data_IF_214790779106
#
_entry.id   IF_214790779106
#
_cell.length_a   1.000
_cell.length_b   1.000
_cell.length_c   1.000
_cell.angle_alpha   90.00
_cell.angle_beta   90.00
_cell.angle_gamma   90.00
#
_symmetry.space_group_name_H-M   'P 1'
#
loop_
_entity.id
_entity.type
_entity.pdbx_description
1 polymer ?
#
# COMPACT_ATOMS: atom_id res chain seq x y z
N UNK A 1 11.60 -28.79 4.38
CA UNK A 1 11.59 -28.15 5.49
C UNK A 1 11.47 -26.57 5.04
N UNK A 2 12.27 -25.88 4.10
CA UNK A 2 12.15 -24.43 3.15
C UNK A 2 11.01 -24.54 2.34
N UNK A 3 10.70 -25.56 1.85
CA UNK A 3 9.19 -25.95 1.10
C UNK A 3 7.91 -26.10 2.16
N UNK A 4 8.12 -26.54 3.16
CA UNK A 4 7.00 -26.30 4.24
C UNK A 4 6.89 -25.07 5.40
N UNK A 5 7.99 -24.54 5.56
CA UNK A 5 7.60 -23.15 6.39
C UNK A 5 7.47 -21.80 5.31
N UNK A 6 7.47 -22.33 3.93
CA UNK A 6 6.74 -21.18 2.95
C UNK A 6 5.30 -21.48 3.02
N UNK A 7 4.68 -22.73 3.27
CA UNK A 7 3.74 -23.01 2.54
C UNK A 7 3.19 -22.97 3.79
N UNK A 8 3.55 -23.17 5.12
CA UNK A 8 2.34 -22.56 6.20
C UNK A 8 2.27 -21.27 6.58
N UNK A 9 3.28 -20.42 5.92
CA UNK A 9 3.74 -19.27 6.62
C UNK A 9 2.57 -18.19 5.59
N UNK A 10 2.20 -18.77 4.40
CA UNK A 10 1.39 -18.40 3.18
C UNK A 10 -0.02 -18.77 3.70
N UNK A 11 -0.22 -19.69 4.82
CA UNK A 11 -1.81 -19.85 5.23
C UNK A 11 -2.18 -19.46 6.48
N UNK A 12 -0.96 -18.53 7.17
CA UNK A 12 -1.60 -17.65 8.24
C UNK A 12 -1.49 -16.14 7.45
N UNK A 13 -1.24 -15.59 6.49
CA UNK A 13 -1.04 -14.70 6.04
C UNK A 13 -2.74 -14.67 4.72
N UNK A 14 -3.19 -15.96 4.75
CA UNK A 14 -4.15 -16.34 3.47
C UNK A 14 -5.63 -15.87 4.09
N UNK A 15 -6.18 -15.39 5.58
CA UNK A 15 -7.22 -15.31 5.93
C UNK A 15 -7.47 -13.97 5.26
N UNK A 16 -7.40 -13.37 4.34
CA UNK A 16 -7.86 -12.37 3.63
C UNK A 16 -7.35 -12.49 1.72
N UNK A 17 -7.91 -13.85 1.46
CA UNK A 17 -7.93 -14.12 -0.05
C UNK A 17 -9.56 -14.17 0.06
N UNK A 18 -10.66 -13.03 -0.51
CA UNK A 18 -11.59 -13.56 -0.79
C UNK A 18 -11.63 -13.31 -2.35
N UNK A 19 -12.08 -14.68 -3.14
CA UNK A 19 -11.81 -14.37 -4.29
C UNK A 19 -13.60 -13.92 -4.87
N UNK A 20 -13.16 -12.88 -5.15
CA UNK A 20 -14.23 -12.30 -6.05
C UNK A 20 -14.70 -12.92 -7.32
N UNK A 21 -15.55 -14.06 -7.09
CA UNK A 21 -16.18 -15.05 -8.13
C UNK A 21 -17.13 -13.87 -8.89
N UNK A 22 -16.52 -13.11 -10.05
CA UNK A 22 -17.55 -13.22 -11.06
C UNK A 22 -17.38 -13.77 -12.37
N UNK A 23 -18.96 -13.99 -12.76
CA UNK A 23 -19.09 -15.05 -13.66
C UNK A 23 -18.64 -14.48 -15.26
N UNK A 24 -17.83 -15.01 -15.61
CA UNK A 24 -16.99 -15.18 -17.29
C UNK A 24 -16.95 -15.55 -18.27
N UNK A 25 -16.77 -15.14 -19.38
CA UNK A 25 -16.75 -16.07 -20.85
C UNK A 25 -15.40 -16.75 -20.71
N UNK A 26 -15.23 -17.75 -21.58
CA UNK A 26 -13.84 -18.33 -21.78
C UNK A 26 -12.33 -17.49 -21.75
N UNK A 27 -12.35 -16.31 -22.29
CA UNK A 27 -11.30 -15.32 -22.39
C UNK A 27 -11.04 -14.70 -21.17
N UNK A 28 -12.01 -14.44 -19.98
CA UNK A 28 -11.87 -13.90 -18.92
C UNK A 28 -11.12 -14.70 -18.42
N UNK A 29 -12.43 -16.44 -18.15
CA UNK A 29 -11.45 -17.11 -17.00
C UNK A 29 -9.95 -17.61 -17.08
N UNK A 30 -9.25 -17.40 -18.64
CA UNK A 30 -7.62 -17.57 -19.02
C UNK A 30 -7.07 -16.22 -18.61
N UNK A 31 -6.78 -15.54 -18.61
CA UNK A 31 -6.71 -14.26 -18.13
C UNK A 31 -6.89 -13.97 -16.65
N UNK A 32 -7.42 -14.95 -15.65
CA UNK A 32 -7.73 -14.94 -14.42
C UNK A 32 -6.59 -15.52 -13.54
N UNK A 33 -7.03 -16.85 -14.19
CA UNK A 33 -5.62 -18.28 -13.83
C UNK A 33 -4.37 -17.53 -14.16
N UNK A 34 -4.21 -16.92 -14.82
CA UNK A 34 -2.85 -16.22 -15.51
C UNK A 34 -1.88 -15.10 -14.08
N UNK A 35 -3.51 -14.41 -13.84
CA UNK A 35 -3.24 -13.61 -12.90
C UNK A 35 -2.63 -14.01 -11.79
N UNK A 36 -3.53 -14.86 -11.00
CA UNK A 36 -3.28 -15.82 -9.71
C UNK A 36 -1.97 -16.45 -10.00
N UNK A 37 -1.41 -16.92 -10.77
CA UNK A 37 -0.06 -17.55 -11.02
C UNK A 37 0.92 -16.37 -10.97
N UNK A 38 0.99 -15.28 -11.52
CA UNK A 38 1.98 -14.30 -11.24
C UNK A 38 2.30 -13.59 -9.83
N UNK A 39 0.76 -13.46 -9.40
CA UNK A 39 0.82 -12.98 -8.15
C UNK A 39 1.33 -13.62 -7.01
N UNK A 40 1.50 -14.98 -7.08
CA UNK A 40 1.33 -16.11 -6.50
C UNK A 40 3.44 -16.21 -6.54
N UNK A 41 4.06 -15.87 -8.16
CA UNK A 41 5.23 -16.04 -8.29
C UNK A 41 5.60 -14.68 -7.15
N UNK A 42 5.20 -13.40 -7.52
CA UNK A 42 5.22 -12.30 -6.88
C UNK A 42 6.09 -12.54 -5.34
N UNK A 43 4.54 -12.36 -4.91
CA UNK A 43 5.22 -13.02 -3.49
C UNK A 43 6.09 -14.02 -3.23
N UNK A 44 6.03 -15.07 -3.70
CA UNK A 44 7.56 -15.68 -3.18
C UNK A 44 8.67 -15.40 -3.32
N UNK A 45 8.83 -14.17 -4.40
CA UNK A 45 10.25 -13.39 -4.64
C UNK A 45 10.66 -12.16 -3.29
N UNK A 46 9.12 -11.89 -3.11
CA UNK A 46 8.84 -11.24 -2.04
C UNK A 46 9.55 -11.89 -0.53
N UNK A 47 8.84 -12.74 -0.05
CA UNK A 47 9.26 -13.81 0.91
C UNK A 47 10.57 -13.66 0.86
N UNK A 48 11.07 -14.23 -0.18
CA UNK A 48 12.75 -14.54 -0.48
C UNK A 48 13.47 -13.69 -0.41
N UNK A 49 13.24 -12.14 0.16
CA UNK A 49 13.78 -10.72 0.12
C UNK A 49 14.11 -10.33 -1.25
N UNK A 50 13.66 -11.17 -2.64
CA UNK A 50 14.44 -10.62 -3.95
C UNK A 50 13.11 -9.80 -4.30
N UNK A 51 13.40 -8.34 -3.73
CA UNK A 51 12.31 -7.29 -3.98
C UNK A 51 11.95 -6.96 -5.50
N UNK A 52 13.03 -6.42 -6.10
CA UNK A 52 13.34 -6.44 -7.23
C UNK A 52 12.55 -7.34 -8.41
N UNK A 53 12.61 -8.73 -8.08
CA UNK A 53 12.23 -9.60 -9.27
C UNK A 53 10.37 -9.44 -8.59
N UNK A 54 10.02 -9.14 -7.42
CA UNK A 54 8.39 -9.14 -7.24
C UNK A 54 8.09 -8.00 -7.92
N UNK A 55 8.92 -6.35 -7.80
CA UNK A 55 8.25 -5.43 -8.39
C UNK A 55 8.13 -5.46 -9.74
N UNK A 56 9.33 -6.18 -10.46
CA UNK A 56 9.14 -6.73 -12.21
C UNK A 56 7.40 -7.08 -12.12
N UNK A 57 7.24 -8.05 -11.71
CA UNK A 57 6.11 -9.42 -11.70
C UNK A 57 4.31 -8.03 -11.18
N UNK A 58 4.88 -7.38 -9.83
CA UNK A 58 3.70 -6.34 -9.87
C UNK A 58 3.47 -5.67 -11.23
N UNK A 59 4.65 -4.85 -11.55
CA UNK A 59 3.94 -3.79 -12.51
C UNK A 59 4.09 -4.64 -13.58
N UNK A 60 4.15 -5.37 -14.42
CA UNK A 60 3.17 -6.45 -15.31
C UNK A 60 1.80 -7.01 -14.70
N UNK A 61 1.57 -7.27 -13.09
CA UNK A 61 -0.09 -7.54 -13.27
C UNK A 61 -0.79 -5.78 -13.20
N UNK A 62 -0.41 -5.31 -12.57
CA UNK A 62 -0.78 -3.79 -12.25
C UNK A 62 -1.19 -3.41 -14.25
N UNK A 63 -0.19 -3.52 -15.65
CA UNK A 63 -0.67 -3.44 -16.67
C UNK A 63 -1.73 -4.20 -17.11
N UNK A 64 -2.00 -5.16 -16.78
CA UNK A 64 -3.41 -6.20 -16.80
C UNK A 64 -4.61 -5.48 -15.78
N UNK A 65 -4.36 -5.27 -14.40
CA UNK A 65 -5.31 -4.85 -13.21
C UNK A 65 -4.85 -3.65 -12.79
N UNK A 66 -5.04 -2.48 -13.60
CA UNK A 66 -4.27 -1.18 -13.19
C UNK A 66 -5.30 -0.74 -12.18
N UNK A 67 -6.41 -1.16 -11.37
CA UNK A 67 -7.17 -0.59 -10.31
C UNK A 67 -7.14 -1.75 -9.26
N UNK A 68 -6.24 -2.55 -9.27
CA UNK A 68 -5.69 -3.67 -8.29
C UNK A 68 -5.26 -2.64 -6.74
N UNK A 69 -5.87 -2.19 -6.01
CA UNK A 69 -5.03 -1.54 -4.79
C UNK A 69 -4.26 -2.86 -3.61
N UNK A 70 -4.46 -4.05 -4.03
CA UNK A 70 -3.37 -4.78 -3.35
C UNK A 70 -2.24 -5.16 -3.71
N UNK A 71 -2.27 -5.14 -5.20
CA UNK A 71 -0.58 -5.40 -5.94
C UNK A 71 -0.01 -4.02 -5.68
N UNK A 72 -0.94 -2.58 -5.83
CA UNK A 72 -0.31 -1.74 -5.27
C UNK A 72 0.32 -1.32 -3.87
N UNK A 73 -0.23 -2.29 -2.87
CA UNK A 73 0.28 -2.27 -1.50
C UNK A 73 1.58 -3.08 -1.34
N UNK A 74 1.37 -4.07 -2.38
CA UNK A 74 2.34 -5.73 -2.17
C UNK A 74 3.73 -4.59 -2.77
N UNK A 75 3.56 -4.12 -4.27
CA UNK A 75 4.73 -3.10 -4.45
C UNK A 75 5.27 -2.13 -3.61
N UNK A 76 4.41 -1.48 -2.94
CA UNK A 76 4.94 -0.43 -1.71
C UNK A 76 5.84 -1.00 -0.49
N UNK A 77 5.57 -2.37 -0.28
CA UNK A 77 6.01 -2.88 0.57
C UNK A 77 6.99 -3.33 -0.12
N UNK A 78 7.42 -4.20 -1.18
CA UNK A 78 8.60 -4.60 -1.77
C UNK A 78 9.18 -3.45 -1.95
N UNK A 79 9.35 -2.03 -2.57
CA UNK A 79 9.91 -0.82 -2.58
C UNK A 79 10.65 -0.55 -0.94
N UNK A 80 9.22 -0.49 0.20
CA UNK A 80 9.47 -0.16 1.26
C UNK A 80 10.60 -1.11 1.61
N UNK A 81 10.93 -2.37 1.94
CA UNK A 81 12.15 -3.71 1.83
C UNK A 81 13.32 -3.10 1.53
N UNK A 82 12.98 -2.82 -0.15
CA UNK A 82 14.09 -2.46 -1.10
C UNK A 82 15.39 -1.52 -0.32
N UNK A 83 14.21 -0.57 0.47
CA UNK A 83 14.98 0.28 1.19
C UNK A 83 15.84 -0.13 2.94
N UNK A 84 15.59 -1.01 3.20
CA UNK A 84 16.17 -2.07 4.71
C UNK A 84 17.15 -2.76 3.41
N UNK A 85 17.26 -2.98 2.51
CA UNK A 85 18.07 -3.72 1.65
C UNK A 85 19.93 -3.51 1.86
N UNK A 86 19.62 -2.51 2.70
CA UNK A 86 21.29 -1.17 2.92
C UNK A 86 21.62 -1.52 4.27
N UNK A 87 20.68 -2.17 4.49
CA UNK A 87 21.10 -2.50 6.27
C UNK A 87 21.37 -3.93 6.48
N UNK A 88 22.83 -4.50 6.75
CA UNK A 88 22.78 -5.58 7.29
C UNK A 88 22.55 -6.68 6.42
N UNK A 89 21.49 -7.27 5.99
CA UNK A 89 21.04 -8.78 4.96
C UNK A 89 20.98 -8.57 3.91
N UNK A 90 21.85 -7.59 3.37
CA UNK A 90 21.79 -7.98 1.48
C UNK A 90 22.76 -9.07 1.18
N UNK A 91 21.58 -9.63 0.46
CA UNK A 91 22.27 -10.63 -0.85
C UNK A 91 23.82 -10.14 -1.37
N UNK A 92 24.83 -10.50 -1.51
CA UNK A 92 25.89 -9.92 -2.42
C UNK A 92 25.35 -9.04 -3.71
N UNK A 93 25.66 -7.92 -3.36
CA UNK A 93 24.97 -7.04 -4.78
C UNK A 93 25.63 -6.93 -5.90
N UNK A 94 25.61 -7.97 -6.64
CA UNK A 94 26.03 -7.94 -8.36
C UNK A 94 26.03 -6.96 -8.60
N UNK A 95 26.96 -5.91 -8.53
CA UNK A 95 27.04 -4.67 -8.68
C UNK A 95 26.79 -3.21 -7.79
N UNK A 96 27.82 -2.82 -7.38
CA UNK A 96 27.13 -1.75 -6.08
C UNK A 96 27.28 -0.14 -6.67
N UNK A 97 26.75 -0.33 -7.84
CA UNK A 97 27.26 0.82 -8.51
C UNK A 97 25.32 1.61 -8.22
N UNK A 98 24.69 0.95 -8.21
CA UNK A 98 23.34 1.89 -7.37
C UNK A 98 23.50 2.36 -6.06
N UNK A 99 23.96 3.30 -5.73
CA UNK A 99 23.32 4.03 -4.39
C UNK A 99 21.87 4.17 -3.95
N UNK A 100 21.21 3.13 -3.31
CA UNK A 100 19.86 3.52 -2.85
C UNK A 100 19.91 4.44 -2.28
N UNK A 101 19.84 5.74 -2.42
CA UNK A 101 18.69 6.97 -1.99
C UNK A 101 17.47 6.69 -1.23
N UNK A 102 17.92 6.34 0.20
CA UNK A 102 16.73 6.02 0.89
C UNK A 102 15.69 7.11 0.69
N UNK A 103 15.87 8.26 0.43
CA UNK A 103 14.78 9.06 0.09
C UNK A 103 13.74 8.84 -0.89
N UNK A 104 14.42 8.87 -2.18
CA UNK A 104 14.33 8.07 -3.67
C UNK A 104 13.28 6.63 -3.35
N UNK A 105 13.88 5.70 -2.73
CA UNK A 105 13.07 4.49 -2.71
C UNK A 105 12.07 4.86 -1.59
N UNK A 106 12.38 5.19 -0.68
CA UNK A 106 11.13 5.91 0.14
C UNK A 106 9.92 7.00 -0.32
N UNK A 107 10.22 7.59 -1.35
CA UNK A 107 9.47 8.39 -1.92
C UNK A 107 8.41 7.27 -3.28
N UNK A 108 9.25 6.30 -4.05
CA UNK A 108 8.79 5.37 -4.56
C UNK A 108 7.41 4.59 -3.60
N UNK A 109 7.89 4.12 -2.74
CA UNK A 109 7.05 3.03 -1.68
C UNK A 109 5.82 4.07 -1.31
N UNK A 110 6.08 5.42 -0.78
CA UNK A 110 4.74 5.86 -0.71
C UNK A 110 4.21 6.23 -2.10
N UNK A 111 4.36 6.57 -2.78
CA UNK A 111 3.38 6.99 -4.00
C UNK A 111 2.38 5.72 -4.41
N UNK A 112 3.59 4.16 -4.22
CA UNK A 112 2.80 3.19 -4.54
C UNK A 112 1.55 2.77 -3.19
N UNK A 113 1.76 3.36 -2.03
CA UNK A 113 0.89 3.57 -0.89
C UNK A 113 -0.52 4.30 -1.25
N UNK A 114 0.04 5.24 -1.46
CA UNK A 114 -0.97 6.40 -2.20
C UNK A 114 -1.88 5.96 -3.54
N UNK A 115 -1.56 5.04 -4.33
CA UNK A 115 -2.56 4.76 -5.23
C UNK A 115 -3.17 3.55 -4.43
N UNK A 116 -2.67 2.72 -4.02
CA UNK A 116 -4.06 1.68 -3.07
C UNK A 116 -4.90 2.73 -2.18
N UNK A 117 -4.83 3.72 -1.81
CA UNK A 117 -5.22 4.56 -0.97
C UNK A 117 -6.83 5.20 -1.76
N UNK A 118 -6.24 5.57 -2.66
CA UNK A 118 -6.84 6.27 -4.38
C UNK A 118 -8.14 5.03 -4.17
N UNK A 119 -7.32 3.83 -4.89
CA UNK A 119 -8.50 2.83 -4.99
C UNK A 119 -9.24 2.08 -3.61
N UNK A 120 -8.18 1.90 -2.79
CA UNK A 120 -9.22 1.48 -1.32
C UNK A 120 -9.26 2.49 -0.08
N UNK A 121 -9.76 3.12 0.11
CA UNK A 121 -9.41 4.60 0.74
C UNK A 121 -9.79 4.35 2.42
N UNK A 122 -9.57 2.62 2.50
CA UNK A 122 -10.42 2.27 4.12
C UNK A 122 -9.00 1.48 4.56
N UNK A 123 -7.90 1.22 3.26
CA UNK A 123 -6.84 -0.07 3.81
C UNK A 123 -6.04 0.34 4.91
N UNK A 124 -5.89 -0.09 5.99
CA UNK A 124 -5.05 0.16 6.79
C UNK A 124 -3.57 0.02 6.65
N UNK A 125 -3.39 -1.49 5.30
CA UNK A 125 -2.28 -1.76 5.25
C UNK A 125 -1.88 0.10 4.29
N UNK A 126 -2.41 0.14 3.67
CA UNK A 126 -1.73 1.48 2.80
C UNK A 126 -1.89 2.60 3.21
N UNK A 127 -2.82 2.91 4.72
CA UNK A 127 -2.88 3.72 5.59
C UNK A 127 -1.36 4.08 6.58
N UNK A 128 -1.27 2.76 6.77
CA UNK A 128 0.46 2.45 8.00
C UNK A 128 1.54 2.69 6.93
N UNK A 129 1.16 2.26 5.67
CA UNK A 129 2.20 2.32 4.47
C UNK A 129 2.73 3.84 4.30
N UNK A 130 1.52 4.54 4.37
CA UNK A 130 1.63 5.81 3.55
C UNK A 130 2.16 6.94 5.03
N UNK A 131 1.74 6.78 6.31
CA UNK A 131 2.14 6.84 7.38
C UNK A 131 3.79 6.40 7.89
N UNK A 132 4.07 5.33 7.57
CA UNK A 132 5.46 5.13 7.82
C UNK A 132 6.67 5.90 6.38
N UNK A 133 5.76 6.21 5.24
CA UNK A 133 6.35 6.63 4.66
C UNK A 133 6.72 8.22 4.88
N UNK A 134 5.70 9.18 5.61
CA UNK A 134 5.66 10.41 6.12
C UNK A 134 7.23 10.28 7.15
N UNK A 135 6.88 9.42 8.02
CA UNK A 135 7.73 8.92 9.26
C UNK A 135 9.01 9.20 8.74
N UNK A 136 9.54 8.50 7.56
CA UNK A 136 10.65 8.05 7.39
C UNK A 136 11.48 9.83 6.28
N UNK A 137 10.26 10.70 6.02
CA UNK A 137 10.90 12.06 5.87
C UNK A 137 10.82 13.10 6.57
N UNK A 138 10.64 12.50 8.08
CA UNK A 138 10.45 13.33 9.56
C UNK A 138 9.44 14.00 9.46
N UNK A 139 8.39 13.81 8.30
CA UNK A 139 7.42 14.70 8.35
C UNK A 139 6.10 14.04 9.57
N UNK A 140 6.64 14.08 10.86
CA UNK A 140 5.71 13.17 11.60
C UNK A 140 4.17 13.91 11.74
N UNK A 141 3.87 14.65 11.87
CA UNK A 141 2.40 15.58 12.12
C UNK A 141 2.18 14.82 10.89
N UNK A 142 2.16 14.99 9.57
CA UNK A 142 1.55 14.10 8.51
C UNK A 142 1.33 12.95 8.81
N UNK A 143 2.10 12.41 9.32
CA UNK A 143 2.56 10.67 9.46
C UNK A 143 0.90 10.12 10.32
N UNK A 144 1.21 10.76 11.36
CA UNK A 144 -0.13 11.13 12.51
C UNK A 144 -1.68 11.15 11.99
N UNK A 145 -1.66 11.61 11.15
CA UNK A 145 -2.96 11.90 10.17
C UNK A 145 -3.37 10.53 9.69
N UNK A 146 -2.28 9.65 9.05
CA UNK A 146 -2.42 8.57 8.64
C UNK A 146 -2.73 7.56 9.34
N UNK A 147 -1.99 7.26 10.85
CA UNK A 147 -2.25 6.03 11.89
C UNK A 147 -3.70 6.77 12.59
N UNK A 148 -3.63 8.06 12.96
CA UNK A 148 -5.06 7.89 13.46
C UNK A 148 -5.98 7.56 12.49
N UNK A 149 -6.39 7.76 10.88
CA UNK A 149 -7.22 7.02 10.48
C UNK A 149 -7.21 5.75 10.32
N UNK A 150 -5.85 5.09 10.27
CA UNK A 150 -6.17 3.44 10.68
C UNK A 150 -6.49 2.64 11.42
N UNK A 151 -6.13 3.58 12.93
CA UNK A 151 -6.75 3.30 13.83
C UNK A 151 -8.22 3.40 13.79
N UNK A 152 -8.53 4.51 13.42
CA UNK A 152 -10.45 4.50 13.03
C UNK A 152 -10.99 2.93 13.09
N UNK A 153 -10.46 2.48 11.88
CA UNK A 153 -10.82 1.18 11.03
C UNK A 153 -10.55 0.18 11.44
N UNK A 154 -9.60 0.33 12.32
CA UNK A 154 -8.79 -0.84 13.08
C UNK A 154 -8.30 -0.60 14.68
N UNK A 155 -8.82 -0.50 15.61
CA UNK A 155 -8.76 0.26 16.88
C UNK A 155 -7.19 -0.29 17.61
N UNK A 156 -7.25 -1.56 17.06
CA UNK A 156 -6.21 -2.42 17.72
C UNK A 156 -4.99 -3.21 16.71
N UNK A 157 -4.67 -2.08 16.17
CA UNK A 157 -3.89 -2.45 15.16
C UNK A 157 -2.36 -2.47 15.61
N UNK A 158 -1.62 -3.23 15.91
CA UNK A 158 -0.76 -3.40 16.95
C UNK A 158 0.45 -2.19 15.77
N UNK A 159 0.72 -2.91 14.35
CA UNK A 159 1.83 -2.10 13.92
C UNK A 159 1.60 -0.52 13.87
N UNK A 160 0.70 -0.47 14.19
CA UNK A 160 0.41 1.25 13.92
C UNK A 160 0.20 1.87 15.04
N UNK A 161 -0.09 1.49 16.18
CA UNK A 161 0.48 1.68 17.82
C UNK A 161 1.99 1.61 17.88
N UNK A 162 2.39 0.72 17.45
CA UNK A 162 4.00 1.06 17.51
C UNK A 162 4.66 2.31 16.79
N UNK A 163 3.94 2.22 15.33
CA UNK A 163 4.55 3.41 14.69
C UNK A 163 4.34 5.32 15.45
N UNK A 164 3.05 4.85 16.17
CA UNK A 164 2.37 6.10 16.69
C UNK A 164 3.48 6.41 17.72
N UNK A 165 3.38 5.66 18.25
CA UNK A 165 4.52 5.18 20.15
C UNK A 165 5.85 6.06 19.64
N UNK A 166 6.66 5.87 18.63
CA UNK A 166 7.51 5.64 18.17
C UNK A 166 7.99 7.35 17.75
N UNK A 167 6.87 7.97 16.91
CA UNK A 167 6.69 9.58 16.81
C UNK A 167 6.50 10.15 17.57
N UNK A 168 5.58 9.72 18.48
CA UNK A 168 5.30 11.06 19.58
C UNK A 168 6.33 10.71 20.66
N UNK A 169 7.78 9.79 20.76
CA UNK A 169 8.52 9.73 21.49
C UNK A 169 9.44 10.95 20.89
N UNK A 170 9.59 10.40 19.05
CA UNK A 170 10.53 11.32 18.53
C UNK A 170 10.35 12.81 18.34
N UNK A 171 9.05 12.96 18.48
CA UNK A 171 8.86 14.85 18.50
C UNK A 171 8.97 15.27 19.80
N UNK A 172 9.24 14.66 20.83
CA UNK A 172 9.02 14.53 22.01
C UNK A 172 10.54 14.98 22.32
N UNK A 173 11.44 14.60 21.78
CA UNK A 173 13.03 14.40 21.99
C UNK A 173 13.76 15.59 20.94
N UNK A 174 13.12 15.31 20.09
CA UNK A 174 13.62 16.35 18.82
C UNK A 174 12.87 16.96 17.85
N UNK A 175 13.39 18.44 17.48
CA UNK A 175 12.59 19.45 17.19
C UNK A 175 12.34 19.15 16.07
N UNK A 176 10.55 19.33 15.51
CA UNK A 176 10.39 18.61 14.08
C UNK A 176 10.03 19.82 13.42
N UNK A 177 10.73 19.89 11.94
CA UNK A 177 10.29 20.88 10.60
C UNK A 177 9.67 20.33 9.44
N UNK A 178 8.63 20.86 9.30
CA UNK A 178 7.38 20.33 8.25
C UNK A 178 7.86 20.79 7.16
N UNK A 179 7.28 20.13 5.98
CA UNK A 179 7.42 20.69 4.68
C UNK A 179 5.75 20.89 4.47
N UNK A 180 5.92 22.81 4.30
CA UNK A 180 4.22 22.96 4.32
C UNK A 180 3.64 22.27 2.59
N UNK A 181 2.65 21.85 2.89
CA UNK A 181 1.74 21.26 2.14
C UNK A 181 1.69 22.29 0.86
N UNK A 182 1.60 21.71 -0.50
CA UNK A 182 1.19 23.06 -1.44
C UNK A 182 -0.37 23.40 -1.45
N UNK A 183 -0.51 24.66 -1.63
CA UNK A 183 -2.34 24.56 -1.67
C UNK A 183 -3.17 24.08 -2.72
N UNK A 184 -2.69 23.11 -3.59
CA UNK A 184 -3.43 22.84 -4.56
C UNK A 184 -3.81 21.36 -3.93
N UNK A 185 -2.89 20.90 -3.33
CA UNK A 185 -3.35 19.75 -2.62
C UNK A 185 -3.73 19.19 -1.44
N UNK A 186 -3.89 20.75 -0.48
CA UNK A 186 -4.78 21.62 0.32
C UNK A 186 -6.39 21.13 -0.46
N UNK A 187 -6.48 21.96 -1.27
CA UNK A 187 -7.66 22.15 -2.41
C UNK A 187 -8.27 20.73 -2.30
N UNK A 188 -6.82 20.15 -2.86
CA UNK A 188 -7.70 18.20 -2.96
C UNK A 188 -8.38 17.70 -2.23
N UNK A 189 -7.72 17.57 -1.04
CA UNK A 189 -8.26 17.12 0.24
C UNK A 189 -9.49 18.10 0.67
N UNK A 190 -9.48 18.88 0.57
CA UNK A 190 -10.45 19.74 1.12
C UNK A 190 -11.88 19.49 -0.27
N UNK A 191 -11.64 18.93 -1.28
CA UNK A 191 -12.87 19.06 -2.32
C UNK A 191 -13.47 17.74 -2.27
N UNK A 192 -14.42 17.43 -1.93
CA UNK A 192 -15.04 16.12 -1.93
C UNK A 192 -15.00 15.94 -3.34
N UNK A 193 -15.39 16.73 -4.79
CA UNK A 193 -15.24 16.68 -5.93
C UNK A 193 -13.57 16.57 -6.11
N UNK A 194 -13.09 15.75 -6.69
CA UNK A 194 -11.60 15.99 -7.66
C UNK A 194 -11.65 16.92 -8.60
N UNK A 195 -10.47 17.87 -8.33
CA UNK A 195 -10.70 18.98 -9.33
C UNK A 195 -10.45 18.77 -11.04
N UNK A 196 -9.77 17.35 -10.91
CA UNK A 196 -9.82 17.09 -12.99
C UNK A 196 -11.15 16.81 -13.07
N UNK A 197 -11.85 16.06 -12.14
CA UNK A 197 -13.79 15.95 -13.09
C UNK A 197 -14.33 17.02 -13.21
N UNK A 198 -13.91 18.17 -12.64
CA UNK A 198 -14.68 19.72 -13.15
C UNK A 198 -13.78 20.24 -14.45
N UNK A 199 -12.28 19.68 -14.27
CA UNK A 199 -11.70 20.13 -15.83
C UNK A 199 -12.56 19.28 -16.42
N UNK A 200 -12.36 18.06 -16.28
CA UNK A 200 -13.02 17.10 -17.47
C UNK A 200 -14.70 17.79 -18.18
N UNK A 201 -14.94 17.75 -17.07
CA UNK A 201 -16.31 18.47 -17.45
C UNK A 201 -16.56 19.42 -18.34
N UNK A 202 -15.51 20.54 -18.34
CA UNK A 202 -15.05 21.73 -19.38
C UNK A 202 -14.80 21.10 -20.80
N UNK A 203 -13.61 20.17 -20.72
CA UNK A 203 -13.15 19.88 -21.75
C UNK A 203 -14.43 18.73 -22.82
N UNK A 204 -15.34 18.03 -22.13
CA UNK A 204 -16.64 17.30 -22.47
C UNK A 204 -17.46 18.42 -23.25
N UNK A 205 -17.39 19.45 -22.38
CA UNK A 205 -18.58 20.79 -22.59
C UNK A 205 -17.70 21.20 -24.40
N UNK A 206 -16.72 21.12 -24.34
CA UNK A 206 -15.73 21.57 -25.55
C UNK A 206 -15.69 20.99 -26.62
N UNK A 207 -16.19 19.25 -26.50
CA UNK A 207 -15.81 18.44 -27.52
C UNK A 207 -14.77 17.75 -27.62
N UNK A 208 -14.16 18.00 -26.48
CA UNK A 208 -12.24 17.75 -26.18
C UNK A 208 -11.69 16.39 -26.06
N UNK A 209 -13.10 16.07 -25.56
CA UNK A 209 -13.16 14.49 -24.59
C UNK A 209 -14.23 13.67 -25.08
N UNK A 210 -14.54 12.33 -25.23
CA UNK A 210 -15.75 11.36 -25.55
C UNK A 210 -16.80 11.56 -24.34
N UNK A 211 -18.22 11.28 -24.79
CA UNK A 211 -19.50 11.16 -23.56
C UNK A 211 -18.79 9.74 -22.53
N UNK A 212 -17.90 9.06 -23.32
CA UNK A 212 -17.39 7.57 -22.35
C UNK A 212 -16.44 8.13 -21.58
N UNK A 213 -15.56 9.14 -21.60
CA UNK A 213 -14.18 9.84 -20.76
C UNK A 213 -15.19 10.74 -19.57
N UNK A 214 -15.73 11.12 -20.38
CA UNK A 214 -17.08 11.93 -19.16
C UNK A 214 -17.68 11.47 -18.00
N UNK A 215 -17.97 10.11 -18.58
CA UNK A 215 -19.15 8.84 -17.79
C UNK A 215 -17.93 8.50 -17.16
N UNK A 216 -16.88 8.16 -17.53
CA UNK A 216 -15.69 7.80 -16.22
C UNK A 216 -15.42 8.23 -15.49
N UNK A 217 -15.36 9.61 -15.62
CA UNK A 217 -14.92 11.10 -14.74
C UNK A 217 -16.66 10.98 -13.82
N UNK A 218 -17.74 10.53 -13.79
CA UNK A 218 -18.70 10.09 -13.15
C UNK A 218 -18.71 9.23 -12.27
N UNK A 219 -17.98 8.14 -13.15
CA UNK A 219 -18.07 6.91 -12.40
C UNK A 219 -16.99 6.61 -11.40
N UNK A 220 -16.15 7.58 -11.75
CA UNK A 220 -15.11 7.59 -10.16
C UNK A 220 -16.00 8.03 -8.80
N UNK A 221 -16.76 9.49 -8.91
CA UNK A 221 -17.58 9.77 -8.08
C UNK A 221 -18.49 8.97 -7.77
N UNK A 222 -19.17 8.55 -8.59
CA UNK A 222 -20.18 7.14 -7.46
C UNK A 222 -18.98 6.29 -6.70
N UNK A 223 -18.36 5.34 -7.27
CA UNK A 223 -17.37 4.57 -6.64
C UNK A 223 -16.55 5.07 -5.57
N UNK A 224 -16.14 6.71 -5.27
CA UNK A 224 -15.41 6.95 -3.97
C UNK A 224 -16.85 7.53 -2.85
N UNK A 225 -18.24 7.14 -3.46
CA UNK A 225 -19.32 8.01 -2.55
C UNK A 225 -19.01 9.38 -2.90
N UNK A 226 -18.59 10.03 -3.43
CA UNK A 226 -19.06 11.54 -3.64
C UNK A 226 -20.43 11.58 -4.12
N UNK A 227 -20.89 10.63 -4.99
CA UNK A 227 -22.33 10.86 -5.86
C UNK A 227 -22.52 9.39 -4.94
N UNK A 228 -23.53 10.10 -4.25
CA UNK A 228 -24.29 8.70 -3.31
C UNK A 228 -25.65 8.36 -3.64
N UNK A 229 -25.63 6.98 -4.18
CA UNK A 229 -26.98 6.51 -5.41
C UNK A 229 -27.86 5.77 -4.53
N UNK A 230 -29.39 5.75 -4.59
CA UNK A 230 -29.88 4.94 -3.57
C UNK A 230 -30.13 3.59 -4.37
N UNK A 231 -29.82 2.69 -3.93
CA UNK A 231 -29.96 0.97 -4.57
C UNK A 231 -30.95 0.48 -5.26
N UNK A 232 -32.17 1.18 -4.51
CA UNK A 232 -33.92 1.19 -6.20
C UNK A 232 -34.09 1.70 -6.79
N UNK A 233 -33.12 2.75 -7.54
CA UNK A 233 -33.78 4.00 -8.32
C UNK A 233 -33.11 3.36 -9.33
N UNK A 234 -32.18 2.66 -9.93
CA UNK A 234 -31.41 2.48 -10.75
C UNK A 234 -32.21 1.88 -12.29
N UNK A 235 -33.31 2.83 -13.19
CA UNK A 235 -33.57 1.75 -14.14
C UNK A 235 -32.64 0.85 -14.63
N UNK A 236 -33.17 -0.58 -15.10
CA UNK A 236 -32.03 -1.57 -16.01
C UNK A 236 -31.58 -1.17 -17.36
N UNK A 237 -32.04 -0.11 -18.35
CA UNK A 237 -32.19 -0.33 -19.69
C UNK A 237 -31.74 1.03 -19.84
N UNK A 238 -30.18 1.38 -19.70
CA UNK A 238 -29.73 2.60 -20.49
C UNK A 238 -29.50 2.30 -21.68
N UNK A 239 -29.60 4.04 -22.21
CA UNK A 239 -30.10 4.21 -23.66
C UNK A 239 -28.11 4.88 -24.24
N UNK A 240 -27.92 5.29 -22.76
CA UNK A 240 -26.19 6.14 -22.59
C UNK A 240 -26.40 7.53 -23.84
N UNK A 241 -27.40 7.99 -23.95
CA UNK A 241 -27.67 8.94 -24.76
C UNK A 241 -27.68 10.49 -23.83
N UNK A 242 -26.86 10.65 -23.43
CA UNK A 242 -26.30 11.87 -22.38
C UNK A 242 -27.22 12.99 -23.40
N UNK A 243 -28.17 14.05 -23.08
CA UNK A 243 -28.55 15.31 -23.73
C UNK A 243 -27.55 16.24 -23.67
N UNK A 244 -28.23 16.82 -24.89
CA UNK A 244 -26.70 17.60 -25.20
C UNK A 244 -26.73 19.27 -24.13
N UNK A 245 -28.21 19.66 -24.11
CA UNK A 245 -28.31 20.48 -22.91
C UNK A 245 -27.37 20.04 -21.24
N UNK A 246 -26.80 19.47 -21.48
CA UNK A 246 -26.26 18.49 -19.82
C UNK A 246 -24.72 19.01 -20.21
N UNK A 247 -24.22 19.48 -21.24
CA UNK A 247 -22.93 19.45 -21.70
C UNK A 247 -22.75 21.53 -21.28
N UNK A 248 -23.64 22.26 -21.35
CA UNK A 248 -23.99 23.80 -20.74
C UNK A 248 -23.79 23.80 -19.39
N UNK A 249 -24.47 22.22 -18.99
CA UNK A 249 -24.42 22.49 -17.13
C UNK A 249 -22.70 22.04 -16.38
N UNK A 250 -22.25 21.33 -17.31
CA UNK A 250 -20.59 20.97 -17.39
C UNK A 250 -19.63 21.99 -18.03
N UNK A 251 -20.20 22.67 -18.86
CA UNK A 251 -19.69 24.03 -18.99
C UNK A 251 -19.73 25.20 -18.05
N UNK A 252 -20.61 25.18 -17.59
CA UNK A 252 -21.14 26.84 -16.16
C UNK A 252 -20.47 25.99 -15.13
N UNK A 253 -20.36 24.57 -14.68
CA UNK A 253 -19.86 24.28 -13.70
C UNK A 253 -18.07 24.07 -13.55
N UNK A 254 -17.56 23.63 -14.85
CA UNK A 254 -16.28 24.29 -14.82
C UNK A 254 -15.73 25.38 -14.72
N UNK A 255 -16.52 26.27 -14.96
CA UNK A 255 -15.92 27.89 -15.36
C UNK A 255 -16.44 28.25 -13.59
N UNK A 256 -16.88 27.74 -12.81
CA UNK A 256 -17.43 27.83 -11.26
C UNK A 256 -18.63 28.89 -11.04
N UNK A 257 -19.63 29.19 -12.60
CA UNK A 257 -21.39 29.73 -12.85
C UNK A 257 -22.15 29.16 -11.76
N UNK A 258 -21.73 27.72 -11.85
CA UNK A 258 -22.87 26.29 -10.14
C UNK A 258 -22.03 25.70 -9.47
N UNK A 259 -23.02 25.72 -8.69
CA UNK A 259 -22.20 25.01 -7.15
C UNK A 259 -22.15 23.48 -7.67
N UNK A 260 -20.87 22.81 -7.05
CA UNK A 260 -20.88 21.43 -6.85
C UNK A 260 -21.85 20.60 -6.28
N UNK A 261 -22.55 20.86 -6.00
CA UNK A 261 -23.99 20.10 -5.16
C UNK A 261 -24.63 20.16 -6.29
N UNK A 262 -24.90 21.50 -6.71
CA UNK A 262 -25.77 21.69 -8.23
C UNK A 262 -25.67 20.85 -9.39
N UNK A 263 -24.74 21.13 -9.34
CA UNK A 263 -23.94 20.29 -10.58
C UNK A 263 -24.00 18.30 -10.67
N UNK A 264 -23.56 17.95 -9.13
CA UNK A 264 -23.57 16.57 -9.13
C UNK A 264 -25.17 16.47 -8.58
N UNK A 265 -25.98 16.71 -8.30
CA UNK A 265 -27.48 16.40 -8.49
C UNK A 265 -28.20 16.26 -9.77
N UNK A 266 -27.94 17.26 -10.80
CA UNK A 266 -28.27 17.14 -12.19
C UNK A 266 -27.63 15.39 -12.42
N UNK A 267 -26.24 15.39 -12.24
CA UNK A 267 -25.31 14.03 -12.25
C UNK A 267 -26.56 12.40 -12.03
N UNK A 268 -26.51 12.70 -10.75
CA UNK A 268 -27.45 11.94 -9.86
C UNK A 268 -28.77 11.40 -10.55
N UNK A 269 -29.80 12.56 -10.81
CA UNK A 269 -30.85 12.53 -12.30
C UNK A 269 -30.14 11.93 -13.59
N UNK A 270 -29.97 12.21 -13.74
CA UNK A 270 -29.14 11.58 -15.18
C UNK A 270 -29.22 9.96 -14.83
N UNK A 271 -28.10 9.43 -13.53
CA UNK A 271 -27.96 8.24 -13.34
C UNK A 271 -29.24 7.58 -12.99
N UNK A 272 -30.40 8.36 -12.02
CA UNK A 272 -31.18 7.58 -11.60
C UNK A 272 -32.56 7.23 -12.84
N UNK A 273 -32.57 7.94 -13.74
CA UNK A 273 -33.37 8.36 -14.97
C UNK A 273 -32.49 7.34 -15.95
N UNK A 274 -31.76 6.51 -15.89
CA UNK A 274 -31.04 5.77 -17.04
C UNK A 274 -30.24 6.16 -17.60
N UNK A 275 -30.12 7.17 -17.86
CA UNK A 275 -28.79 8.06 -19.00
C UNK A 275 -28.18 7.69 -19.02
N UNK A 276 -27.29 7.72 -17.68
CA UNK A 276 -26.24 7.49 -17.69
C UNK A 276 -26.02 6.40 -16.72
N UNK A 277 -25.31 5.25 -17.55
CA UNK A 277 -24.87 3.98 -17.05
C UNK A 277 -23.48 4.03 -16.58
N UNK A 278 -23.28 3.59 -14.87
CA UNK A 278 -22.44 3.77 -14.30
C UNK A 278 -21.78 2.68 -13.94
N UNK A 279 -22.70 1.12 -14.28
CA UNK A 279 -22.70 -0.02 -13.35
C UNK A 279 -21.70 -1.03 -14.17
N UNK A 280 -20.98 -0.75 -15.40
CA UNK A 280 -20.00 -1.47 -16.19
C UNK A 280 -18.53 -0.86 -16.01
N UNK A 281 -17.85 -1.25 -14.78
CA UNK A 281 -16.54 -1.05 -14.43
C UNK A 281 -15.60 -1.74 -15.66
N UNK A 282 -15.41 -1.05 -16.65
CA UNK A 282 -14.37 -1.79 -17.87
C UNK A 282 -13.15 -1.82 -17.32
N UNK A 283 -12.13 -2.62 -17.35
CA UNK A 283 -10.92 -2.58 -17.93
C UNK A 283 -10.27 -0.99 -18.16
N UNK A 284 -10.07 0.33 -17.84
CA UNK A 284 -9.81 1.43 -18.37
C UNK A 284 -8.81 1.91 -18.17
N UNK A 285 -8.64 2.26 -19.30
CA UNK A 285 -7.28 3.02 -19.81
C UNK A 285 -7.27 4.42 -18.42
N UNK A 286 -8.26 4.68 -18.86
CA UNK A 286 -8.86 5.96 -18.20
C UNK A 286 -9.01 5.69 -16.63
N UNK A 287 -8.73 4.58 -15.96
CA UNK A 287 -8.18 4.80 -14.43
C UNK A 287 -6.81 5.09 -13.62
N UNK A 288 -6.06 4.10 -14.80
CA UNK A 288 -5.04 4.23 -15.33
C UNK A 288 -4.04 5.78 -14.94
N UNK A 289 -4.97 6.23 -15.93
CA UNK A 289 -4.21 7.83 -16.69
C UNK A 289 -4.58 8.87 -15.11
N UNK A 290 -5.77 8.29 -14.70
CA UNK A 290 -6.41 8.65 -13.14
C UNK A 290 -5.63 8.92 -12.29
N UNK A 291 -4.94 7.65 -11.86
CA UNK A 291 -4.07 7.06 -10.73
C UNK A 291 -2.83 7.66 -11.29
N UNK A 292 -2.46 7.56 -12.50
CA UNK A 292 -1.28 8.53 -12.86
C UNK A 292 -1.34 9.35 -12.59
N UNK A 293 -1.99 10.64 -12.90
CA UNK A 293 -2.32 12.20 -12.61
C UNK A 293 -2.17 12.00 -11.30
N UNK A 294 -3.13 12.32 -10.36
CA UNK A 294 -3.57 12.05 -8.79
C UNK A 294 -1.88 11.50 -8.26
N UNK A 295 -1.22 10.25 -8.90
CA UNK A 295 0.05 9.97 -8.04
C UNK A 295 0.93 11.35 -8.42
N UNK A 296 1.47 11.34 -9.93
CA UNK A 296 1.92 12.47 -10.28
C UNK A 296 2.21 14.11 -9.19
N UNK A 297 0.69 14.49 -8.90
CA UNK A 297 0.33 15.85 -8.15
C UNK A 297 1.05 15.45 -6.54
N UNK A 298 1.10 14.03 -6.14
CA UNK A 298 1.00 13.83 -5.25
C UNK A 298 3.11 13.91 -4.87
N UNK A 299 3.34 13.00 -5.84
CA UNK A 299 5.08 13.28 -6.30
C UNK A 299 5.32 14.54 -6.22
N UNK A 300 4.90 15.70 -6.70
CA UNK A 300 5.66 16.76 -6.76
C UNK A 300 5.64 17.32 -5.11
N UNK A 301 4.70 17.12 -4.04
CA UNK A 301 5.18 17.05 -2.57
C UNK A 301 6.31 16.50 -2.13
N UNK A 302 5.50 14.94 -2.77
CA UNK A 302 7.49 14.10 -1.70
C UNK A 302 8.38 15.31 -2.36
N UNK A 303 8.80 15.51 -4.01
CA UNK A 303 9.89 16.26 -3.95
C UNK A 303 9.99 17.86 -3.61
N UNK A 304 9.21 18.12 -3.09
CA UNK A 304 9.14 19.35 -2.16
C UNK A 304 9.77 18.69 -1.14
N UNK A 305 9.12 18.25 -0.39
CA UNK A 305 10.15 17.41 0.81
C UNK A 305 10.80 16.77 0.71
N UNK A 306 11.30 16.51 -0.09
CA UNK A 306 13.29 15.77 -0.30
C UNK A 306 13.81 16.93 -0.36
N UNK A 307 13.30 17.89 -1.27
CA UNK A 307 14.26 19.35 -1.34
C UNK A 307 14.65 19.88 0.07
N UNK A 308 13.25 20.37 0.85
CA UNK A 308 13.29 20.89 2.04
C UNK A 308 14.51 19.85 3.23
N UNK A 309 14.21 18.65 3.08
CA UNK A 309 14.71 17.81 3.97
C UNK A 309 16.41 17.90 3.64
N UNK A 310 16.92 18.09 2.65
CA UNK A 310 18.12 18.39 2.60
C UNK A 310 18.69 20.03 2.57
N UNK A 311 18.04 20.96 2.36
CA UNK A 311 18.31 22.37 2.54
C UNK A 311 18.17 22.91 4.33
N UNK A 312 17.48 21.66 4.92
CA UNK A 312 17.06 22.27 5.91
C UNK A 312 18.16 21.47 6.87
N UNK A 313 18.85 20.45 6.76
CA UNK A 313 19.80 19.34 7.23
C UNK A 313 18.75 18.43 8.80
N UNK A 314 17.34 18.55 7.83
CA UNK A 314 16.66 18.09 8.84
C UNK A 314 16.83 16.52 9.66
N UNK A 315 16.78 16.45 10.50
CA UNK A 315 17.22 15.26 11.32
C UNK A 315 16.29 14.67 11.29
N UNK A 316 16.16 13.12 11.23
CA UNK A 316 15.38 12.21 10.91
C UNK A 316 15.72 10.99 11.64
N UNK A 317 15.13 10.62 12.59
CA UNK A 317 15.46 9.21 13.52
C UNK A 317 14.29 8.52 12.35
N UNK A 318 14.94 7.14 12.05
CA UNK A 318 14.28 6.07 11.61
C UNK A 318 13.81 4.82 12.71
N UNK A 319 12.61 3.99 12.24
CA UNK A 319 12.11 3.40 13.54
C UNK A 319 12.99 1.90 13.43
N UNK A 320 13.60 1.39 12.10
CA UNK A 320 14.36 0.44 12.58
C UNK A 320 15.94 0.99 12.25
N UNK A 321 16.86 0.21 12.68
CA UNK A 321 18.10 0.56 13.16
C UNK A 321 18.90 0.36 11.71
N UNK A 322 18.90 1.81 11.56
CA UNK A 322 19.75 2.33 10.74
C UNK A 322 21.49 1.31 10.28
N UNK A 323 21.75 1.98 9.28
CA UNK A 323 23.61 1.57 9.37
C UNK A 323 24.43 2.27 9.98
N UNK A 324 23.88 2.54 11.25
CA UNK A 324 24.83 3.03 12.33
C UNK A 324 25.00 1.93 13.49
N UNK A 325 23.14 1.21 13.46
CA UNK A 325 23.43 0.20 14.39
C UNK A 325 24.35 -1.33 13.82
N UNK A 326 24.94 -1.08 13.21
CA UNK A 326 25.19 -2.29 12.08
C UNK A 326 26.37 -1.78 12.55
N UNK A 327 26.92 -1.04 13.13
CA UNK A 327 28.50 -0.28 13.32
C UNK A 327 29.01 -0.97 14.54
N UNK A 328 27.68 -0.93 15.28
CA UNK A 328 27.95 -1.20 16.87
C UNK A 328 28.13 -2.75 16.84
N UNK A 329 27.13 -3.62 15.97
CA UNK A 329 27.46 -5.36 15.74
C UNK A 329 29.36 -5.29 15.35
N UNK A 330 29.64 -4.62 14.76
CA UNK A 330 31.04 -4.81 13.92
C UNK A 330 31.61 -4.21 15.49
N UNK A 331 31.67 -3.00 15.82
CA UNK A 331 32.85 -2.49 17.43
C UNK A 331 32.32 -3.89 18.33
N UNK A 332 31.17 -4.60 18.77
CA UNK A 332 31.07 -5.78 19.87
C UNK A 332 31.54 -6.86 19.45
N UNK A 333 31.93 -7.49 18.38
CA UNK A 333 31.18 -8.70 17.27
C UNK A 333 31.24 -10.02 18.58
N UNK A 334 31.88 -9.91 19.35
CA UNK A 334 31.76 -11.39 20.39
C UNK A 334 30.30 -10.83 21.16
N UNK A 335 29.68 -9.73 21.80
CA UNK A 335 28.57 -9.30 22.09
C UNK A 335 27.58 -10.17 21.65
N UNK A 336 27.77 -9.65 20.12
CA UNK A 336 26.44 -9.64 19.71
C UNK A 336 26.38 -11.24 18.70
N UNK A 337 27.16 -12.06 18.84
CA UNK A 337 27.66 -12.90 17.98
C UNK A 337 27.95 -12.72 16.87
N UNK A 338 28.24 -11.90 16.36
CA UNK A 338 28.59 -11.46 14.38
C UNK A 338 29.08 -12.50 13.74
N UNK A 339 30.27 -13.30 14.55
CA UNK A 339 31.03 -13.87 13.88
C UNK A 339 30.64 -15.38 13.15
N UNK A 340 29.61 -15.68 13.97
CA UNK A 340 28.68 -16.86 14.09
C UNK A 340 27.62 -16.38 13.28
N UNK A 341 27.03 -15.48 13.18
CA UNK A 341 26.20 -14.83 12.41
C UNK A 341 26.91 -14.84 10.66
N UNK A 342 27.86 -14.51 10.88
CA UNK A 342 28.31 -14.24 9.25
C UNK A 342 29.07 -15.74 8.61
N UNK A 343 29.88 -16.18 9.24
CA UNK A 343 30.41 -17.45 8.92
C UNK A 343 29.18 -18.48 9.09
N UNK A 344 27.78 -18.86 9.52
CA UNK A 344 26.42 -19.55 9.36
C UNK A 344 26.19 -19.77 7.56
N UNK A 345 25.67 -20.49 6.64
CA UNK A 345 25.04 -20.77 5.91
C UNK A 345 23.97 -20.07 5.59
N UNK A 346 23.83 -19.11 4.98
CA UNK A 346 22.68 -18.15 4.76
C UNK A 346 21.21 -18.77 5.19
N UNK A 347 21.02 -20.10 5.12
CA UNK A 347 20.05 -20.64 5.52
C UNK A 347 19.84 -21.55 7.16
N UNK A 348 20.98 -21.53 7.60
CA UNK A 348 21.38 -22.29 8.81
C UNK A 348 20.58 -21.73 9.63
N UNK A 349 19.49 -22.48 9.80
CA UNK A 349 18.79 -22.44 11.49
C UNK A 349 18.55 -24.02 12.07
N UNK A 350 19.25 -24.37 13.04
CA UNK A 350 18.77 -25.65 13.82
C UNK A 350 17.58 -25.87 13.15
N UNK A 351 17.39 -27.15 12.70
CA UNK A 351 16.45 -27.60 12.26
C UNK A 351 15.21 -27.63 13.19
N UNK A 352 14.33 -27.45 13.27
CA UNK A 352 12.92 -28.20 14.49
C UNK A 352 12.83 -29.63 13.81
N UNK A 353 13.44 -29.75 15.38
CA UNK A 353 13.09 -31.61 15.38
C UNK A 353 10.83 -31.56 15.56
N UNK A 354 10.79 -32.79 14.44
CA UNK A 354 9.52 -32.92 14.70
C UNK A 354 9.19 -34.30 14.49
N UNK A 355 8.02 -34.30 15.60
CA UNK A 355 8.06 -35.79 16.05
C UNK A 355 6.22 -35.85 16.58
N UNK A 356 5.82 -37.18 16.28
CA UNK A 356 3.89 -37.50 16.67
C UNK A 356 4.07 -38.07 18.09
N UNK A 357 3.38 -37.37 19.05
CA UNK A 357 2.88 -38.18 19.82
C UNK A 357 1.48 -38.20 19.78
N UNK A 358 0.34 -39.75 19.38
CA UNK A 358 -0.66 -39.71 19.20
C UNK A 358 -0.89 -39.22 17.84
N UNK A 359 -1.66 -38.19 17.66
CA UNK A 359 -2.65 -37.62 16.56
C UNK A 359 -1.87 -36.05 16.51
N UNK A 360 -1.12 -35.77 16.78
CA UNK A 360 -0.34 -34.79 17.23
C UNK A 360 1.15 -34.41 16.82
N UNK A 361 1.35 -33.53 15.94
CA UNK A 361 3.11 -33.16 16.05
C UNK A 361 3.93 -32.33 16.81
N UNK A 362 4.14 -32.76 17.35
CA UNK A 362 5.48 -31.48 18.27
C UNK A 362 6.42 -31.16 17.61
N UNK A 363 6.22 -29.73 17.45
CA UNK A 363 7.79 -29.07 16.78
C UNK A 363 8.13 -28.44 17.34
N UNK A 364 9.66 -28.65 17.39
CA UNK A 364 10.58 -27.97 18.51
C UNK A 364 11.42 -27.51 17.97
N UNK A 365 11.76 -27.02 18.58
CA UNK A 365 12.93 -25.39 18.02
C UNK A 365 13.33 -24.42 18.68
N UNK A 366 14.86 -24.06 18.92
CA UNK A 366 15.84 -23.45 19.27
C UNK A 366 15.56 -21.84 18.48
N UNK A 367 15.70 -20.91 19.44
CA UNK A 367 15.28 -19.73 18.74
C UNK A 367 16.42 -19.01 20.20
N UNK A 368 17.35 -18.09 18.98
CA UNK A 368 18.07 -17.50 19.88
C UNK A 368 17.84 -15.34 19.73
N UNK A 369 17.22 -15.03 20.69
CA UNK A 369 16.96 -13.69 20.62
C UNK A 369 17.92 -12.53 21.42
N UNK A 370 18.72 -11.85 21.06
CA UNK A 370 19.67 -11.27 21.72
C UNK A 370 19.07 -10.39 22.37
N UNK A 371 19.74 -9.32 23.32
CA UNK A 371 19.12 -8.15 24.13
C UNK A 371 19.20 -7.16 22.96
N UNK A 372 17.65 -6.05 23.20
CA UNK A 372 17.53 -5.07 22.35
C UNK A 372 18.55 -4.01 22.93
N UNK A 373 19.24 -3.51 22.13
CA UNK A 373 20.22 -2.03 22.33
C UNK A 373 19.19 -0.85 22.79
N UNK A 374 19.96 -0.20 24.29
CA UNK A 374 18.76 0.60 24.70
C UNK A 374 18.52 1.76 24.00
N UNK A 375 19.16 2.11 23.05
CA UNK A 375 18.58 3.16 22.45
C UNK A 375 17.63 2.78 20.81
N UNK A 376 17.44 1.97 20.60
CA UNK A 376 16.58 1.68 19.66
C UNK A 376 15.00 2.06 19.64
N UNK A 377 14.66 2.79 18.63
CA UNK A 377 13.33 3.54 18.95
C UNK A 377 12.46 2.71 19.19
N UNK A 378 12.59 1.11 18.61
CA UNK A 378 10.83 0.54 18.72
C UNK A 378 11.69 -1.06 19.27
N UNK A 379 10.70 -1.63 19.95
CA UNK A 379 10.79 -2.94 20.61
C UNK A 379 11.10 -4.22 19.90
N UNK A 380 11.96 -4.48 19.42
CA UNK A 380 11.90 -5.47 18.25
C UNK A 380 11.95 -6.82 19.05
N UNK A 381 12.69 -6.59 20.02
CA UNK A 381 12.62 -8.16 20.89
C UNK A 381 11.25 -8.47 21.56
N UNK A 382 10.35 -7.59 21.96
CA UNK A 382 9.36 -7.82 22.18
C UNK A 382 8.46 -8.31 21.51
N UNK A 383 8.35 -7.37 19.97
CA UNK A 383 7.66 -7.77 18.94
C UNK A 383 8.26 -9.42 18.71
N UNK A 384 9.25 -9.78 18.57
CA UNK A 384 9.67 -11.09 17.50
C UNK A 384 9.05 -11.97 19.21
N UNK A 385 9.32 -11.39 20.61
CA UNK A 385 9.00 -12.63 21.71
C UNK A 385 7.36 -12.79 21.30
N UNK A 386 6.78 -11.76 21.23
CA UNK A 386 5.31 -11.81 21.05
C UNK A 386 4.90 -12.48 20.00
N UNK A 387 5.40 -12.55 18.99
CA UNK A 387 5.53 -13.28 17.19
C UNK A 387 5.74 -14.90 18.12
N UNK A 388 6.95 -15.05 18.49
CA UNK A 388 6.89 -16.76 18.73
C UNK A 388 5.50 -17.22 19.97
N UNK A 389 5.36 -16.20 20.66
CA UNK A 389 3.86 -16.64 21.23
C UNK A 389 2.61 -16.69 20.59
N UNK A 390 2.76 -16.17 20.22
CA UNK A 390 1.36 -16.07 19.31
C UNK A 390 1.25 -17.54 18.49
N UNK A 391 2.34 -17.84 17.70
CA UNK A 391 2.68 -18.77 17.14
C UNK A 391 2.34 -20.86 17.91
N UNK A 392 2.86 -20.61 19.05
CA UNK A 392 3.21 -21.26 20.04
C UNK A 392 2.00 -21.59 20.51
N UNK A 393 0.61 -20.49 20.42
CA UNK A 393 -0.59 -20.65 21.26
C UNK A 393 -1.55 -21.14 20.13
N UNK A 394 -1.29 -21.16 18.80
CA UNK A 394 -1.53 -21.54 18.04
C UNK A 394 -1.90 -23.56 18.07
N UNK A 395 -3.27 -24.03 17.76
CA UNK A 395 -3.00 -25.38 17.55
C UNK A 395 -3.80 -25.46 15.52
N UNK A 396 -3.12 -25.95 14.78
CA UNK A 396 -3.26 -26.34 13.04
C UNK A 396 -3.01 -27.99 12.52
N UNK A 397 -4.43 -28.09 12.17
CA UNK A 397 -4.47 -29.13 11.26
C UNK A 397 -3.93 -29.04 10.19
N UNK A 398 -3.04 -30.36 10.11
CA UNK A 398 -2.40 -30.98 8.67
C UNK A 398 -3.35 -31.43 7.76
N UNK A 399 -3.37 -30.47 6.73
CA UNK A 399 -4.02 -30.83 5.71
C UNK A 399 -3.90 -32.29 4.87
N UNK A 400 -2.99 -32.73 4.92
CA UNK A 400 -2.35 -34.56 4.28
C UNK A 400 -2.79 -35.04 4.92
N UNK A 401 -3.04 -35.12 6.32
CA UNK A 401 -3.34 -36.28 7.30
C UNK A 401 -4.39 -35.95 8.37
N UNK A 402 -5.21 -35.16 8.46
CA UNK A 402 -5.92 -34.60 9.45
C UNK A 402 -5.45 -34.71 11.06
N UNK A 403 -4.07 -34.57 11.14
CA UNK A 403 -3.43 -34.75 13.06
C UNK A 403 -3.40 -33.30 13.01
N UNK A 404 -3.37 -32.89 14.16
CA UNK A 404 -3.15 -31.70 14.88
C UNK A 404 -1.41 -31.15 14.83
#
# INVERSE_FOLDING_TARGET
MHNYVVKNFTKSLAVFSFIIIFLASPAFSEETNNATELINEAEQYLLKGEYKKSIIIYDNILEIFPADSKIYEMKGIALSNIRLQSTLGSQEIENPSGTYDILYTNKLSTIEFYKALEINPTSVIALNGLGIGFGNFGEYDEAKKYFARALEIEPDNFVTKNYLDYIEKTIKKYPTNQTEKPPFLLKLEKNEIPYWIKTNAGWWASDKISDNDFIAGIQYLVKNKIIRLDSETVEKNSSNIIPAWIKNNAKWWSAGKISDESFLNGIKYLITNGMINVSTQKNSEMIKKELERTAWNFERYLEKIKRDIKNEDRYIEYPNPSDSVIIKYWKEPHRWNLGQYLDRPKDFFEPAKVYSVDDTYIIEYKIFINEQPPRLPLDHMGALQDSFRFWEEQELTSGNDGKK
#
